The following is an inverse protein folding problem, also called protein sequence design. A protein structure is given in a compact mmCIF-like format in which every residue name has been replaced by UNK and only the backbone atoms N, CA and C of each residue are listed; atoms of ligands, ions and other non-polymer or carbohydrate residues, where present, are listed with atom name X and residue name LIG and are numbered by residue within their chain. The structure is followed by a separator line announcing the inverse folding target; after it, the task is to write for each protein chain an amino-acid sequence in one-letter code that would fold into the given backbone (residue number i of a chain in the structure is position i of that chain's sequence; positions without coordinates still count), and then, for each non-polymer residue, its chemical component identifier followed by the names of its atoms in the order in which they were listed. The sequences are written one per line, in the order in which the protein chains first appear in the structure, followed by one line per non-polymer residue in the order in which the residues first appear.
data_IF_090675813960
#
_entry.id   IF_090675813960
#
_cell.length_a   1.000
_cell.length_b   1.000
_cell.length_c   1.000
_cell.angle_alpha   90.00
_cell.angle_beta   90.00
_cell.angle_gamma   90.00
#
_symmetry.space_group_name_H-M   'P 1'
#
loop_
_entity.id
_entity.type
_entity.pdbx_description
1 polymer ?
#
# COMPACT_ATOMS: atom_id res chain seq x y z
N UNK A 1 23.00 -0.77 -1.70
CA UNK A 1 21.68 -0.09 -0.49
C UNK A 1 21.23 -1.75 -1.17
N UNK A 2 20.40 -2.48 0.67
CA UNK A 2 20.08 -3.36 0.55
C UNK A 2 18.61 -3.82 -0.62
N UNK A 3 18.30 -4.14 -1.59
CA UNK A 3 17.67 -4.57 -2.35
C UNK A 3 15.98 -5.28 -1.46
N UNK A 4 16.14 -5.57 -0.34
CA UNK A 4 15.35 -5.70 0.13
C UNK A 4 13.75 -5.13 0.39
N UNK A 5 12.89 -5.43 -0.49
CA UNK A 5 11.08 -5.74 -0.54
C UNK A 5 10.53 -5.45 1.03
N UNK A 6 10.04 -3.97 1.39
CA UNK A 6 9.31 -4.17 2.97
C UNK A 6 8.04 -5.55 2.42
N UNK A 7 7.87 -6.24 3.84
CA UNK A 7 6.90 -6.75 3.87
C UNK A 7 5.47 -6.00 3.92
N UNK A 8 4.80 -6.58 3.15
CA UNK A 8 2.87 -5.77 3.25
C UNK A 8 2.64 -6.42 4.50
N UNK A 9 2.09 -6.08 5.20
CA UNK A 9 0.78 -6.57 5.79
C UNK A 9 -1.03 -5.40 5.70
N UNK A 10 -1.43 -5.99 6.32
CA UNK A 10 -3.43 -5.44 6.20
C UNK A 10 -3.59 -5.21 7.61
N UNK A 11 -4.28 -4.39 7.87
CA UNK A 11 -5.45 -4.25 8.02
C UNK A 11 -6.55 -5.68 7.96
N UNK A 12 -7.17 -5.12 9.29
CA UNK A 12 -8.26 -6.55 9.00
C UNK A 12 -9.21 -6.90 8.14
N UNK A 13 -9.50 -5.59 8.08
CA UNK A 13 -10.81 -5.04 6.71
C UNK A 13 -9.91 -4.92 5.48
N UNK A 14 -8.57 -4.47 4.66
CA UNK A 14 -7.91 -4.91 3.82
C UNK A 14 -7.37 -5.79 3.51
N UNK A 15 -7.12 -6.77 4.49
CA UNK A 15 -7.31 -8.15 4.51
C UNK A 15 -8.59 -8.86 3.62
N UNK A 16 -9.61 -8.60 4.24
CA UNK A 16 -10.91 -9.25 3.86
C UNK A 16 -11.52 -8.49 2.57
N UNK A 17 -11.13 -7.50 2.41
CA UNK A 17 -11.55 -6.95 1.04
C UNK A 17 -10.37 -7.66 -0.20
N UNK A 18 -9.51 -7.32 0.41
CA UNK A 18 -8.35 -8.27 -0.56
C UNK A 18 -8.74 -9.83 -0.94
N UNK A 19 -9.10 -10.16 -0.32
CA UNK A 19 -9.70 -12.10 -0.13
C UNK A 19 -10.83 -11.66 -1.30
N UNK A 20 -11.66 -11.27 -0.81
CA UNK A 20 -13.04 -10.67 -1.96
C UNK A 20 -12.97 -10.03 -3.25
N UNK A 21 -11.74 -9.75 -3.34
CA UNK A 21 -11.27 -9.15 -5.41
C UNK A 21 -11.63 -10.67 -6.17
N UNK A 22 -12.03 -10.11 -7.52
CA UNK A 22 -11.41 -11.17 -8.56
C UNK A 22 -9.95 -11.35 -8.53
N UNK A 23 -9.76 -12.48 -8.70
CA UNK A 23 -7.93 -12.79 -9.03
C UNK A 23 -7.34 -12.11 -9.68
N UNK A 24 -7.80 -11.10 -11.21
CA UNK A 24 -6.93 -10.50 -11.98
C UNK A 24 -7.01 -9.23 -11.01
N UNK A 25 -7.82 -8.77 -9.97
CA UNK A 25 -7.15 -8.03 -9.48
C UNK A 25 -6.66 -7.49 -7.84
N UNK A 26 -6.62 -9.20 -7.58
CA UNK A 26 -5.73 -9.45 -6.48
C UNK A 26 -4.32 -9.14 -7.22
N UNK A 27 -3.83 -10.01 -8.15
CA UNK A 27 -2.43 -9.79 -9.01
C UNK A 27 -2.37 -8.63 -9.16
N UNK A 28 -3.04 -7.66 -9.82
CA UNK A 28 -2.57 -5.91 -9.86
C UNK A 28 -2.11 -5.42 -8.24
N UNK A 29 -2.86 -5.73 -7.39
CA UNK A 29 -2.99 -5.34 -5.96
C UNK A 29 -1.64 -5.78 -5.46
N UNK A 30 -1.24 -6.91 -5.89
CA UNK A 30 -0.08 -7.57 -5.54
C UNK A 30 1.46 -6.98 -6.53
N UNK A 31 1.28 -6.56 -7.62
CA UNK A 31 1.98 -5.83 -8.39
C UNK A 31 1.98 -4.52 -7.99
N UNK A 32 1.18 -3.85 -7.37
CA UNK A 32 1.54 -2.62 -6.51
C UNK A 32 2.03 -2.08 -5.53
N UNK A 33 2.12 -3.38 -4.43
CA UNK A 33 2.59 -3.70 -3.34
C UNK A 33 3.90 -4.10 -3.39
N UNK A 34 4.50 -4.71 -4.70
CA UNK A 34 5.98 -4.85 -5.22
C UNK A 34 6.37 -3.68 -5.63
N UNK A 35 6.09 -2.84 -6.05
CA UNK A 35 6.33 -1.24 -6.35
C UNK A 35 6.51 -0.96 -5.40
N UNK A 36 5.78 -0.55 -4.71
CA UNK A 36 5.41 0.35 -3.13
C UNK A 36 6.64 -0.20 -2.39
N UNK A 37 6.70 -1.83 -1.89
CA UNK A 37 8.21 -1.85 -1.21
C UNK A 37 9.25 -1.96 -1.55
N UNK A 38 9.53 -1.90 -2.69
CA UNK A 38 11.11 -1.43 -2.78
C UNK A 38 10.69 0.37 -3.34
N UNK A 39 10.08 0.87 -2.87
CA UNK A 39 10.03 2.62 -3.26
C UNK A 39 9.13 3.15 -2.80
N UNK A 40 9.10 3.13 -0.83
CA UNK A 40 7.59 3.47 -0.55
C UNK A 40 7.27 5.28 -0.28
N UNK A 41 8.43 5.39 -0.92
CA UNK A 41 8.01 7.20 -1.06
C UNK A 41 8.32 7.63 -1.86
N UNK A 42 8.00 6.72 -3.05
CA UNK A 42 7.65 7.65 -4.51
C UNK A 42 6.42 8.03 -4.89
N UNK A 43 5.31 7.12 -3.81
CA UNK A 43 3.81 7.37 -4.06
C UNK A 43 3.85 8.75 -3.38
N UNK A 44 2.81 9.89 -3.49
CA UNK A 44 2.21 10.49 -3.11
C UNK A 44 1.68 10.53 -1.68
N UNK A 45 2.15 11.07 -0.85
CA UNK A 45 1.19 11.51 0.63
C UNK A 45 0.00 11.55 0.79
N UNK A 46 -1.02 10.79 1.16
CA UNK A 46 -2.68 10.91 0.84
C UNK A 46 -3.27 11.84 1.75
N UNK A 47 -2.88 12.35 2.13
CA UNK A 47 -2.83 13.68 1.99
C UNK A 47 -1.64 14.69 2.62
N UNK A 48 -1.70 15.91 1.59
CA UNK A 48 -0.41 16.47 1.28
C UNK A 48 -0.72 17.81 2.12
N UNK A 49 -1.46 18.14 2.73
CA UNK A 49 -1.87 19.24 4.13
C UNK A 49 -1.87 18.56 5.02
N UNK A 50 -1.32 17.29 5.55
CA UNK A 50 -1.07 16.68 6.64
C UNK A 50 0.15 16.34 7.20
N UNK A 51 0.86 17.32 7.70
CA UNK A 51 2.41 17.16 8.33
C UNK A 51 2.22 15.58 9.26
N UNK A 52 1.58 15.26 9.71
CA UNK A 52 1.35 14.01 10.74
C UNK A 52 1.43 13.06 9.56
N UNK A 53 0.87 12.89 8.43
CA UNK A 53 0.42 11.66 7.57
C UNK A 53 1.99 11.82 6.79
N UNK A 54 2.62 11.53 7.25
CA UNK A 54 3.83 11.99 6.67
C UNK A 54 4.55 10.49 6.07
N UNK A 55 4.07 9.25 6.54
CA UNK A 55 4.44 8.29 5.87
C UNK A 55 3.44 7.58 5.57
N UNK A 56 2.18 8.23 4.90
CA UNK A 56 0.54 7.58 4.80
C UNK A 56 0.87 7.99 3.41
N UNK A 57 0.59 6.82 2.58
CA UNK A 57 0.93 7.08 0.99
C UNK A 57 -0.37 6.28 0.14
N UNK A 58 -0.56 7.00 -0.82
CA UNK A 58 -1.61 6.85 -1.82
C UNK A 58 -0.73 6.40 -3.32
N UNK A 59 -0.94 4.54 -3.36
CA UNK A 59 -0.48 4.11 -4.43
C UNK A 59 -1.55 4.17 -5.71
N UNK A 60 -1.69 4.48 -6.61
CA UNK A 60 -2.65 4.56 -7.77
C UNK A 60 -2.55 4.04 -8.93
N UNK A 61 -2.75 2.81 -9.66
CA UNK A 61 -2.47 2.61 -10.54
C UNK A 61 -4.11 2.10 -11.41
N UNK A 62 -4.45 2.87 -12.18
CA UNK A 62 -5.80 3.04 -13.17
C UNK A 62 -7.01 2.91 -11.82
N UNK A 63 -7.89 2.10 -11.88
CA UNK A 63 -8.72 2.09 -10.69
C UNK A 63 -8.12 1.73 -9.76
N UNK A 64 -7.43 0.59 -9.58
CA UNK A 64 -6.82 0.54 -7.97
C UNK A 64 -5.87 1.77 -7.09
N UNK A 65 -6.63 2.10 -5.70
CA UNK A 65 -5.50 2.75 -5.18
C UNK A 65 -5.28 1.98 -3.89
N UNK A 66 -4.21 2.38 -3.70
CA UNK A 66 -3.78 1.23 -1.96
C UNK A 66 -3.32 2.57 -1.30
N UNK A 67 -4.14 2.51 -0.23
CA UNK A 67 -3.77 3.22 1.11
C UNK A 67 -2.63 2.42 2.11
N UNK A 68 -1.53 2.99 2.45
CA UNK A 68 -0.62 2.41 3.23
C UNK A 68 0.04 2.61 4.11
N UNK A 69 0.54 2.56 4.96
CA UNK A 69 1.35 3.69 6.38
C UNK A 69 2.87 2.83 6.11
N UNK A 70 4.09 3.60 5.72
CA UNK A 70 5.46 3.26 6.04
C UNK A 70 5.56 3.40 7.77
N UNK A 71 5.66 1.70 8.20
CA UNK A 71 5.85 1.75 9.52
C UNK A 71 7.33 1.78 9.72
N UNK A 72 7.72 2.76 10.44
CA UNK A 72 9.16 2.33 10.53
C UNK A 72 9.72 1.83 11.99
N UNK A 73 8.40 1.28 12.57
CA UNK A 73 9.05 0.28 13.57
C UNK A 73 9.91 -1.09 13.22
N UNK A 74 10.99 -1.02 13.78
CA UNK A 74 11.97 -2.16 13.47
C UNK A 74 11.52 -4.00 13.62
N UNK A 75 10.78 -4.59 12.82
CA UNK A 75 11.50 -4.64 11.20
C UNK A 75 10.05 -3.96 10.34
N UNK A 76 10.86 -2.53 9.51
CA UNK A 76 10.28 -1.80 8.73
C UNK A 76 9.43 -2.46 8.00
N UNK A 77 8.02 -2.10 7.98
CA UNK A 77 7.28 -2.65 7.02
C UNK A 77 6.09 -1.84 6.73
N UNK A 78 4.77 -2.06 4.96
CA UNK A 78 4.08 -1.36 4.88
C UNK A 78 2.94 -1.99 5.47
N UNK A 79 1.99 -0.90 6.24
CA UNK A 79 0.51 -1.27 6.78
C UNK A 79 -0.21 -0.78 5.57
N UNK A 80 -1.15 -1.62 4.86
CA UNK A 80 -1.94 -1.37 4.01
C UNK A 80 -3.33 -1.17 5.05
N UNK A 81 -3.78 0.31 4.76
CA UNK A 81 -4.87 0.09 5.53
C UNK A 81 -6.12 0.12 5.27
N UNK A 82 -6.50 0.67 3.39
CA UNK A 82 -7.35 0.69 3.03
C UNK A 82 -7.37 0.38 1.50
N UNK A 83 -8.24 -0.15 0.70
CA UNK A 83 -8.19 -0.99 -1.18
C UNK A 83 -9.46 -0.28 -1.70
N UNK A 84 -9.29 0.53 -2.48
CA UNK A 84 -9.98 0.83 -3.16
C UNK A 84 -10.06 0.77 -4.67
N UNK A 85 -11.14 -0.10 -5.49
CA UNK A 85 -11.33 -0.26 -6.39
C UNK A 85 -12.30 0.28 -7.06
N UNK A 86 -12.43 1.01 -8.17
CA UNK A 86 -13.41 1.15 -8.84
C UNK A 86 -14.37 0.53 -9.87
N UNK A 87 -14.08 -0.86 -10.20
CA UNK A 87 -15.06 -1.64 -11.55
C UNK A 87 -14.71 -3.21 -10.80
#
# INVERSE_FOLDING_TARGET
MSNSALPARFSPAAASYFAALEPSVQELLRDVLDIASRAPMHWPAWDAADPEGADLRSATVGALTVIYWINRMDPVHLYVMDIVWLG
#
